data_IF_041358003946
#
_entry.id   IF_041358003946
#
_cell.length_a   1.000
_cell.length_b   1.000
_cell.length_c   1.000
_cell.angle_alpha   90.00
_cell.angle_beta   90.00
_cell.angle_gamma   90.00
#
_symmetry.space_group_name_H-M   'P 1'
#
loop_
_entity.id
_entity.type
_entity.pdbx_description
1 polymer ?
#
# COMPACT_ATOMS: atom_id res chain seq x y z
N UNK A 1 47.02 -54.18 23.34
CA UNK A 1 46.06 -53.48 22.33
C UNK A 1 45.24 -52.47 22.54
N UNK A 2 45.45 -51.80 21.45
CA UNK A 2 45.20 -50.38 21.66
C UNK A 2 43.68 -50.17 21.13
N UNK A 3 42.89 -49.46 21.95
CA UNK A 3 41.44 -49.54 21.94
C UNK A 3 41.12 -48.49 21.45
N UNK A 4 40.40 -48.73 20.02
CA UNK A 4 40.16 -47.10 19.12
C UNK A 4 38.96 -46.84 20.12
N UNK A 5 39.08 -45.14 20.73
CA UNK A 5 37.73 -45.03 20.72
C UNK A 5 37.79 -43.92 19.65
N UNK A 6 36.43 -44.47 18.58
CA UNK A 6 35.63 -43.55 17.70
C UNK A 6 34.70 -42.58 18.64
N UNK A 7 35.56 -41.02 18.45
CA UNK A 7 34.60 -40.23 18.58
C UNK A 7 33.46 -39.54 17.48
N UNK A 8 32.58 -40.02 18.01
CA UNK A 8 31.07 -39.73 16.85
C UNK A 8 30.96 -37.91 17.39
N UNK A 9 31.59 -36.80 16.04
CA UNK A 9 31.12 -35.79 16.12
C UNK A 9 29.30 -35.65 15.92
N UNK A 10 28.64 -35.45 16.81
CA UNK A 10 27.53 -35.30 15.97
C UNK A 10 27.50 -33.48 16.11
N UNK A 11 27.09 -33.35 14.18
CA UNK A 11 27.46 -31.90 13.57
C UNK A 11 26.07 -31.68 14.16
N UNK A 12 25.84 -30.65 15.34
CA UNK A 12 24.57 -30.17 15.09
C UNK A 12 24.64 -29.35 14.26
N UNK A 13 23.56 -29.15 12.80
CA UNK A 13 23.34 -28.27 12.03
C UNK A 13 22.75 -27.21 13.10
N UNK A 14 22.55 -26.15 12.93
CA UNK A 14 21.89 -25.03 12.93
C UNK A 14 20.81 -25.15 12.59
N UNK A 15 19.82 -24.94 12.84
CA UNK A 15 18.37 -24.84 12.50
C UNK A 15 17.87 -23.33 11.94
N UNK A 16 18.63 -22.79 11.09
CA UNK A 16 18.50 -21.50 10.19
C UNK A 16 16.50 -21.54 10.08
N UNK A 17 16.06 -20.66 11.79
CA UNK A 17 14.43 -20.04 11.40
C UNK A 17 14.35 -19.55 10.37
N UNK A 18 13.54 -19.53 9.65
CA UNK A 18 13.27 -18.30 8.73
C UNK A 18 12.38 -17.20 9.13
N UNK A 19 13.15 -16.23 9.14
CA UNK A 19 12.44 -14.98 9.78
C UNK A 19 11.47 -14.97 8.59
N UNK A 20 10.11 -14.33 9.28
CA UNK A 20 8.86 -13.63 8.36
C UNK A 20 9.27 -12.49 7.38
N UNK A 21 9.10 -12.35 6.45
CA UNK A 21 9.24 -11.21 6.09
C UNK A 21 8.87 -9.98 6.19
N UNK A 22 9.41 -8.87 5.78
CA UNK A 22 9.27 -7.52 6.43
C UNK A 22 7.73 -7.06 6.09
N UNK A 23 6.77 -6.74 6.16
CA UNK A 23 5.57 -6.34 5.93
C UNK A 23 5.42 -5.47 4.98
N UNK A 24 6.37 -4.84 5.18
CA UNK A 24 6.62 -3.46 3.69
C UNK A 24 6.66 -3.92 3.19
N UNK A 25 7.75 -4.85 2.82
CA UNK A 25 8.02 -5.71 1.26
C UNK A 25 7.07 -6.82 0.15
N UNK A 26 5.78 -6.62 1.24
CA UNK A 26 5.05 -6.94 0.92
C UNK A 26 4.11 -6.59 -0.10
N UNK A 27 4.10 -5.40 -0.20
CA UNK A 27 3.15 -4.70 -1.24
C UNK A 27 4.02 -3.24 -1.65
N UNK A 28 3.17 -2.62 -2.68
CA UNK A 28 3.83 -1.26 -3.43
C UNK A 28 2.47 -0.54 -2.83
N UNK A 29 2.70 0.84 -2.90
CA UNK A 29 1.40 1.93 -3.05
C UNK A 29 1.95 3.16 -3.82
N UNK A 30 0.90 3.38 -4.57
CA UNK A 30 1.54 4.10 -6.35
C UNK A 30 -0.04 4.67 -6.37
N UNK A 31 0.67 6.10 -7.11
CA UNK A 31 -0.45 7.27 -7.62
C UNK A 31 -0.61 7.29 -9.17
N UNK A 32 -0.14 6.19 -9.77
CA UNK A 32 0.06 5.93 -10.60
C UNK A 32 -1.36 6.02 -11.39
N UNK A 33 -1.77 7.02 -12.64
CA UNK A 33 -2.99 7.10 -13.11
C UNK A 33 -3.69 8.34 -12.62
N UNK A 34 -3.08 9.17 -11.86
CA UNK A 34 -3.78 10.49 -11.07
C UNK A 34 -3.38 11.57 -11.79
N UNK A 35 -4.47 12.25 -12.29
CA UNK A 35 -4.37 13.86 -12.74
C UNK A 35 -3.10 14.56 -12.25
N UNK A 36 -2.03 14.82 -13.08
CA UNK A 36 -1.48 15.77 -12.12
C UNK A 36 -1.58 17.42 -12.45
N UNK A 37 -1.82 17.72 -13.88
CA UNK A 37 -1.82 18.85 -14.23
C UNK A 37 -3.97 19.10 -14.48
N UNK A 38 -4.57 20.09 -13.71
CA UNK A 38 -5.77 20.12 -13.43
C UNK A 38 -6.23 21.56 -14.30
N UNK A 39 -7.17 21.79 -14.86
CA UNK A 39 -7.64 23.15 -15.73
C UNK A 39 -8.33 23.38 -14.27
N UNK A 40 -8.61 24.86 -14.49
CA UNK A 40 -9.52 25.45 -12.93
C UNK A 40 -10.86 24.95 -13.39
N UNK A 41 -11.80 24.93 -12.52
CA UNK A 41 -13.06 24.53 -12.34
C UNK A 41 -13.28 22.87 -12.97
N UNK A 42 -12.72 21.93 -13.60
CA UNK A 42 -12.72 21.15 -14.27
C UNK A 42 -11.92 19.95 -13.77
N UNK A 43 -12.97 18.87 -13.26
CA UNK A 43 -12.55 17.99 -12.37
C UNK A 43 -11.19 16.97 -12.74
N UNK A 44 -10.34 16.13 -12.46
CA UNK A 44 -9.46 15.21 -12.75
C UNK A 44 -9.74 14.25 -11.75
N UNK A 45 -8.92 12.80 -11.85
CA UNK A 45 -9.20 12.51 -10.80
C UNK A 45 -7.35 11.71 -9.76
N UNK A 46 -7.49 12.02 -8.53
CA UNK A 46 -6.79 11.64 -7.88
C UNK A 46 -6.80 9.50 -7.45
N UNK A 47 -5.69 8.98 -8.25
CA UNK A 47 -5.77 7.27 -8.12
C UNK A 47 -4.62 7.07 -6.91
N UNK A 48 -4.99 6.10 -6.15
CA UNK A 48 -4.96 5.48 -5.64
C UNK A 48 -4.35 3.91 -5.04
N UNK A 49 -3.26 3.47 -5.60
CA UNK A 49 -3.53 1.99 -5.51
C UNK A 49 -2.40 1.38 -4.76
N UNK A 50 -2.86 0.00 -3.80
CA UNK A 50 -2.14 -1.02 -3.37
C UNK A 50 -2.09 -2.19 -4.32
N UNK A 51 -0.80 -2.64 -4.09
CA UNK A 51 -0.55 -3.75 -4.95
C UNK A 51 0.43 -4.53 -3.80
N UNK A 52 -0.03 -5.76 -4.18
CA UNK A 52 0.38 -6.69 -3.14
C UNK A 52 1.25 -8.08 -3.93
N UNK A 53 2.40 -8.64 -3.48
CA UNK A 53 2.94 -9.25 -4.14
C UNK A 53 2.37 -10.80 -3.89
N UNK A 54 2.98 -11.70 -4.45
CA UNK A 54 2.47 -13.23 -4.62
C UNK A 54 1.83 -13.57 -3.26
N UNK A 55 1.20 -14.69 -2.87
CA UNK A 55 0.84 -14.39 -1.46
C UNK A 55 0.24 -13.77 -0.16
N UNK A 56 0.79 -12.59 -0.28
CA UNK A 56 0.13 -11.58 0.40
C UNK A 56 -1.18 -11.13 -0.24
N UNK A 57 -2.27 -10.82 0.72
CA UNK A 57 -2.94 -9.74 0.28
C UNK A 57 -3.87 -8.78 1.30
N UNK A 58 -4.70 -7.83 1.23
CA UNK A 58 -4.73 -7.24 2.10
C UNK A 58 -6.36 -7.70 3.08
N UNK A 59 -6.17 -7.38 3.87
CA UNK A 59 -7.19 -7.96 5.26
C UNK A 59 -8.62 -7.33 4.27
N UNK A 60 -9.29 -8.13 4.12
CA UNK A 60 -10.76 -7.56 3.83
C UNK A 60 -11.56 -7.36 5.53
N UNK A 61 -11.46 -8.27 6.25
CA UNK A 61 -12.11 -7.59 7.59
C UNK A 61 -11.38 -6.73 8.86
N UNK A 62 -10.03 -6.12 8.45
CA UNK A 62 -9.53 -5.37 9.29
C UNK A 62 -10.03 -3.94 8.95
N UNK A 63 -9.74 -2.81 9.66
CA UNK A 63 -10.02 -1.62 9.26
C UNK A 63 -9.36 -0.85 8.04
N UNK A 64 -9.36 -0.25 6.98
CA UNK A 64 -8.97 0.59 6.14
C UNK A 64 -9.06 1.97 6.20
N UNK A 65 -8.46 2.51 6.17
CA UNK A 65 -8.67 4.20 6.25
C UNK A 65 -7.58 5.02 5.25
N UNK A 66 -8.14 5.71 4.57
CA UNK A 66 -7.43 6.69 3.22
C UNK A 66 -7.96 8.33 3.93
N UNK A 67 -7.18 9.13 4.03
CA UNK A 67 -7.08 10.17 4.48
C UNK A 67 -6.68 11.42 3.45
N UNK A 68 -7.63 12.02 2.45
CA UNK A 68 -6.70 13.07 1.30
C UNK A 68 -7.01 14.51 2.57
N UNK A 69 -5.79 14.98 2.00
CA UNK A 69 -5.61 16.54 2.27
C UNK A 69 -5.30 17.71 1.13
N UNK A 70 -5.86 18.39 0.37
CA UNK A 70 -5.52 19.09 -0.97
C UNK A 70 -4.73 20.30 -0.31
N UNK A 71 -3.72 21.22 -0.95
CA UNK A 71 -3.32 22.31 -0.62
C UNK A 71 -3.21 23.03 -1.80
N UNK A 72 -2.68 24.39 -1.69
CA UNK A 72 -2.58 25.11 -3.02
C UNK A 72 -3.63 25.51 -4.16
N UNK A 73 -5.40 24.75 -3.31
CA UNK A 73 -6.41 25.17 -3.98
C UNK A 73 -6.24 24.22 -4.75
N UNK A 74 -6.01 22.61 -4.36
CA UNK A 74 -6.50 21.77 -4.73
C UNK A 74 -7.24 20.89 -3.85
N UNK A 75 -8.89 20.65 -3.94
CA UNK A 75 -9.52 20.03 -3.22
C UNK A 75 -9.98 18.22 -3.68
N UNK A 76 -9.47 17.63 -3.01
CA UNK A 76 -10.25 16.38 -3.24
C UNK A 76 -11.87 16.35 -3.02
N UNK A 77 -12.22 15.73 -3.43
CA UNK A 77 -13.83 15.49 -3.47
C UNK A 77 -14.42 14.73 -2.36
N UNK A 78 -13.72 13.95 -1.37
CA UNK A 78 -14.05 13.29 -0.66
C UNK A 78 -12.49 13.10 0.49
N UNK A 79 -12.77 13.56 1.45
CA UNK A 79 -11.30 13.43 2.49
C UNK A 79 -10.98 12.28 3.40
N UNK A 80 -12.37 11.43 3.23
CA UNK A 80 -12.21 10.48 4.14
C UNK A 80 -12.71 9.10 3.75
N UNK A 81 -11.79 7.70 3.14
CA UNK A 81 -12.65 6.97 2.44
C UNK A 81 -12.07 6.03 3.41
N UNK A 82 -13.00 4.73 3.01
CA UNK A 82 -12.67 3.38 4.06
C UNK A 82 -12.64 2.39 2.65
N UNK A 83 -12.65 1.39 3.15
CA UNK A 83 -13.14 -0.09 2.29
C UNK A 83 -13.92 -0.31 0.99
N UNK A 84 -15.41 0.38 1.35
CA UNK A 84 -15.95 0.54 1.12
C UNK A 84 -16.23 1.68 -0.88
N UNK A 85 -15.17 2.06 -0.82
CA UNK A 85 -15.09 3.52 -1.30
C UNK A 85 -13.91 3.04 -2.20
N UNK A 86 -12.95 1.90 -2.09
CA UNK A 86 -11.98 1.22 -2.74
C UNK A 86 -12.96 0.08 -3.92
N UNK A 87 -12.42 0.07 -5.19
CA UNK A 87 -12.53 -0.63 -6.44
C UNK A 87 -11.72 -1.99 -6.25
N UNK A 88 -11.82 -3.13 -6.84
CA UNK A 88 -11.35 -3.97 -6.17
C UNK A 88 -10.68 -4.45 -7.88
N UNK A 89 -9.35 -4.72 -8.07
CA UNK A 89 -8.20 -4.92 -8.73
C UNK A 89 -8.10 -6.82 -8.43
N UNK A 90 -8.90 -7.61 -9.62
CA UNK A 90 -8.40 -8.77 -9.39
C UNK A 90 -7.14 -9.19 -10.06
N UNK A 91 -6.64 -9.92 -8.87
CA UNK A 91 -5.00 -10.56 -9.35
C UNK A 91 -5.17 -12.10 -10.30
N UNK A 92 -3.93 -12.41 -10.94
CA UNK A 92 -4.47 -13.38 -11.11
C UNK A 92 -4.33 -15.00 -10.39
N UNK A 93 -3.40 -14.91 -8.89
CA UNK A 93 -3.59 -15.71 -8.46
C UNK A 93 -5.01 -16.01 -7.26
N UNK A 94 -6.03 -14.99 -7.68
CA UNK A 94 -7.11 -14.67 -7.22
C UNK A 94 -7.78 -13.79 -5.66
N UNK A 95 -6.29 -13.08 -5.77
CA UNK A 95 -6.51 -11.96 -4.22
C UNK A 95 -6.56 -11.04 -5.03
N UNK A 96 -7.37 -10.23 -3.98
CA UNK A 96 -7.83 -8.67 -4.67
C UNK A 96 -7.11 -7.53 -3.49
N UNK A 97 -7.17 -6.96 -4.62
CA UNK A 97 -5.86 -5.23 -4.42
C UNK A 97 -7.00 -4.09 -4.39
N UNK A 98 -6.61 -2.98 -3.48
CA UNK A 98 -7.96 -1.84 -3.35
C UNK A 98 -7.23 -0.57 -4.69
N UNK A 99 -8.14 -0.50 -5.01
CA UNK A 99 -7.90 1.09 -6.15
C UNK A 99 -8.78 1.78 -5.56
N UNK A 100 -8.47 2.95 -4.69
CA UNK A 100 -8.80 4.39 -4.68
C UNK A 100 -9.06 5.62 -6.28
N UNK A 101 -10.67 5.76 -6.21
CA UNK A 101 -10.49 6.65 -7.17
C UNK A 101 -10.99 7.82 -6.85
N UNK A 102 -10.89 9.28 -7.12
CA UNK A 102 -11.35 10.09 -6.40
C UNK A 102 -11.29 11.70 -7.00
N UNK A 103 -12.30 12.23 -7.06
CA UNK A 103 -12.54 13.45 -8.13
C UNK A 103 -11.57 14.24 -7.22
N UNK A 104 -10.63 15.14 -8.15
CA UNK A 104 -9.95 16.20 -7.18
C UNK A 104 -10.05 17.39 -8.64
N UNK A 105 -10.70 18.69 -7.81
CA UNK A 105 -10.52 20.04 -8.63
C UNK A 105 -10.20 21.07 -7.92
N UNK A 106 -9.14 21.97 -8.98
CA UNK A 106 -8.15 23.04 -8.70
C UNK A 106 -9.16 24.21 -8.89
N UNK A 107 -9.35 25.26 -7.96
CA UNK A 107 -9.96 26.26 -7.55
C UNK A 107 -8.75 27.60 -7.60
N UNK A 108 -7.61 27.66 -7.79
CA UNK A 108 -6.70 28.78 -7.80
C UNK A 108 -5.81 28.36 -8.76
N UNK A 109 -5.03 28.89 -9.67
CA UNK A 109 -3.79 28.51 -10.37
C UNK A 109 -2.68 28.46 -9.58
N UNK A 110 -1.70 27.33 -9.99
CA UNK A 110 -0.12 27.01 -9.27
C UNK A 110 0.44 26.28 -8.98
N UNK A 111 0.91 25.76 -7.90
CA UNK A 111 1.15 24.93 -7.66
C UNK A 111 0.32 24.17 -6.57
N UNK A 112 -0.03 23.24 -5.88
CA UNK A 112 -0.74 22.45 -5.10
C UNK A 112 0.10 20.88 -4.92
N UNK A 113 -0.68 20.65 -4.10
CA UNK A 113 -0.93 18.82 -3.66
C UNK A 113 -1.95 17.99 -3.40
N UNK A 114 -2.09 16.67 -3.70
CA UNK A 114 -3.02 15.89 -2.54
C UNK A 114 -1.88 15.18 -1.57
N UNK A 115 -2.12 15.01 -0.25
CA UNK A 115 -1.39 14.49 0.59
C UNK A 115 -2.33 13.20 0.89
N UNK A 116 -1.88 12.01 1.17
CA UNK A 116 -2.73 10.82 1.19
C UNK A 116 -2.10 10.19 2.28
N UNK A 117 -2.91 9.65 3.80
CA UNK A 117 -1.89 9.12 4.57
C UNK A 117 -3.12 7.95 4.27
N UNK A 118 -2.71 6.44 4.63
CA UNK A 118 -3.48 5.18 3.89
C UNK A 118 -3.10 4.21 5.58
N UNK A 119 -3.80 3.73 5.95
CA UNK A 119 -3.71 2.88 7.03
C UNK A 119 -4.66 1.55 6.50
N UNK A 120 -4.30 -0.12 6.80
CA UNK A 120 -4.38 -0.83 5.61
C UNK A 120 -3.94 -2.26 6.94
N UNK A 121 -3.88 -3.07 6.47
CA UNK A 121 -3.57 -4.49 6.92
C UNK A 121 -3.10 -5.11 5.73
N UNK A 122 -1.91 -5.71 6.10
CA UNK A 122 -1.82 -6.89 5.28
C UNK A 122 -1.47 -8.30 5.47
N UNK A 123 -1.69 -9.27 4.85
CA UNK A 123 -1.51 -10.17 5.17
C UNK A 123 -0.85 -11.29 4.53
N UNK A 124 -0.10 -12.46 4.89
CA UNK A 124 0.27 -13.34 4.46
C UNK A 124 -0.89 -14.59 5.09
N UNK A 125 -0.29 -16.29 4.86
CA UNK A 125 -0.74 -17.15 5.41
C UNK A 125 -0.63 -17.18 7.44
N UNK A 126 0.46 -16.87 7.44
CA UNK A 126 1.01 -16.84 8.65
C UNK A 126 1.08 -15.80 9.26
N UNK A 127 1.05 -14.16 8.80
CA UNK A 127 0.88 -13.28 9.58
C UNK A 127 -0.27 -12.33 9.11
N UNK A 128 -0.73 -11.05 9.68
CA UNK A 128 -1.40 -9.87 9.37
C UNK A 128 -0.55 -8.73 10.28
N UNK A 129 -0.36 -7.65 9.35
CA UNK A 129 0.59 -6.49 9.76
C UNK A 129 -0.33 -5.19 9.11
N UNK A 130 -0.48 -4.58 10.41
CA UNK A 130 -0.85 -3.25 10.58
C UNK A 130 -0.13 -2.27 9.85
N UNK A 131 -0.02 -1.47 8.39
CA UNK A 131 1.04 -1.01 7.54
C UNK A 131 0.16 0.58 7.42
N UNK A 132 0.66 1.53 7.74
CA UNK A 132 0.78 3.13 7.13
C UNK A 132 1.69 3.53 6.29
N UNK A 133 1.11 4.46 5.55
CA UNK A 133 1.52 5.44 4.32
C UNK A 133 1.14 6.89 3.96
N UNK A 134 2.37 7.08 3.90
CA UNK A 134 1.72 9.00 3.45
C UNK A 134 2.89 8.74 1.99
N UNK A 135 1.78 9.79 1.26
CA UNK A 135 2.13 9.87 0.09
C UNK A 135 1.42 11.40 -0.62
N UNK A 136 2.54 12.11 -1.25
CA UNK A 136 1.88 13.11 -1.26
C UNK A 136 2.26 13.57 -3.28
N UNK A 137 1.21 13.92 -3.75
CA UNK A 137 0.82 13.86 -5.57
C UNK A 137 0.91 15.44 -5.28
N UNK A 138 1.96 15.98 -5.96
CA UNK A 138 2.12 17.26 -6.55
C UNK A 138 1.13 17.30 -8.09
N UNK A 139 0.57 18.83 -8.12
CA UNK A 139 -0.62 18.80 -9.15
C UNK A 139 -0.60 20.11 -9.59
N UNK A 140 -0.56 20.70 -10.58
CA UNK A 140 -0.10 21.86 -11.22
C UNK A 140 -1.85 22.31 -11.55
N UNK A 141 -2.31 23.37 -11.19
CA UNK A 141 -3.39 24.10 -11.40
C UNK A 141 -3.23 25.27 -12.30
N UNK A 142 -3.68 24.64 -13.89
CA UNK A 142 -3.52 26.13 -15.06
C UNK A 142 -5.06 26.57 -15.12
#
# INVERSE_FOLDING_TARGET
>A
MPSRLLALLLLAAPSAWAADPDPASLYVVTTEGSTTVLKTGKPGTFVLSIRTVAGAHISEEAPMKLTLTGSGGVEPGKTLLGRSDAKSVHKPDGAVDPRFEVPVTGSAKGQGAVEAKLTFFVCTETLCARQQKTLSLPVTVD
#
